data_IF_125463935048
#
_entry.id   IF_125463935048
#
_cell.length_a   1.000
_cell.length_b   1.000
_cell.length_c   1.000
_cell.angle_alpha   90.00
_cell.angle_beta   90.00
_cell.angle_gamma   90.00
#
_symmetry.space_group_name_H-M   'P 1'
#
loop_
_entity.id
_entity.type
_entity.pdbx_description
1 polymer ?
#
# COMPACT_ATOMS: atom_id res chain seq x y z
N UNK A 1 8.97 -7.57 -1.72
CA UNK A 1 9.20 -9.10 -1.54
C UNK A 1 8.23 -9.94 -1.57
N UNK A 2 8.29 -10.57 -1.75
CA UNK A 2 7.14 -11.87 -1.22
C UNK A 2 7.52 -12.35 0.23
N UNK A 3 6.23 -11.97 0.81
CA UNK A 3 6.66 -11.87 2.62
C UNK A 3 6.61 -11.17 3.46
N UNK A 4 6.63 -10.07 2.93
CA UNK A 4 7.05 -8.69 3.65
C UNK A 4 5.22 -7.62 3.20
N UNK A 5 5.37 -7.37 1.57
CA UNK A 5 4.28 -6.50 1.18
C UNK A 5 2.70 -7.51 1.14
N UNK A 6 2.71 -8.92 1.03
CA UNK A 6 2.08 -9.92 1.16
C UNK A 6 1.53 -10.46 2.15
N UNK A 7 -0.02 -10.41 2.70
CA UNK A 7 -0.47 -10.84 3.62
C UNK A 7 -1.54 -11.93 2.68
N UNK A 8 -2.42 -12.91 3.71
CA UNK A 8 -3.55 -13.70 3.12
C UNK A 8 -4.37 -12.70 2.60
N UNK A 9 -4.62 -11.50 2.89
CA UNK A 9 -5.87 -10.75 2.06
C UNK A 9 -5.19 -10.10 1.08
N UNK A 10 -4.21 -9.93 0.57
CA UNK A 10 -3.54 -9.54 -0.38
C UNK A 10 -3.95 -10.01 -1.75
N UNK A 11 -4.33 -8.62 -2.57
CA UNK A 11 -4.83 -8.90 -4.04
C UNK A 11 -3.66 -8.74 -5.26
N UNK A 12 -3.47 -8.76 -6.52
CA UNK A 12 -2.54 -8.45 -7.07
C UNK A 12 -2.43 -6.87 -7.40
N UNK A 13 -4.50 -6.28 -7.66
CA UNK A 13 -4.16 -5.31 -7.77
C UNK A 13 -3.43 -3.93 -7.04
N UNK A 14 -3.38 -4.83 -5.09
CA UNK A 14 -2.68 -3.45 -4.63
C UNK A 14 -1.21 -3.56 -4.84
N UNK A 15 -0.58 -4.52 -5.43
CA UNK A 15 1.05 -4.32 -5.33
C UNK A 15 1.55 -3.64 -7.31
N UNK A 16 0.29 -3.25 -7.88
CA UNK A 16 0.88 -2.98 -9.59
C UNK A 16 0.93 -4.53 -10.18
N UNK A 17 0.66 -5.50 -9.31
CA UNK A 17 1.26 -7.11 -10.17
C UNK A 17 0.13 -7.75 -11.39
N UNK A 18 -0.61 -6.96 -11.66
CA UNK A 18 -1.71 -7.16 -12.44
C UNK A 18 -1.35 -6.92 -14.33
N UNK A 19 -0.28 -5.75 -14.03
CA UNK A 19 0.55 -5.28 -15.03
C UNK A 19 1.66 -6.24 -15.20
N UNK A 20 2.24 -7.60 -14.89
CA UNK A 20 3.28 -7.51 -14.74
C UNK A 20 2.95 -9.19 -14.50
N UNK A 21 2.75 -10.02 -14.11
CA UNK A 21 2.20 -11.11 -13.09
C UNK A 21 0.91 -11.69 -13.12
N UNK A 22 -0.10 -11.31 -13.60
CA UNK A 22 -1.60 -11.80 -13.49
C UNK A 22 -1.92 -11.73 -15.45
N UNK A 23 -2.13 -13.07 -16.38
CA UNK A 23 -2.62 -12.39 -17.28
C UNK A 23 -4.59 -13.00 -17.27
N UNK A 24 -5.07 -11.99 -17.69
CA UNK A 24 -6.30 -12.26 -17.46
C UNK A 24 -7.08 -12.90 -18.74
N UNK A 25 -6.70 -13.41 -19.96
CA UNK A 25 -7.35 -14.17 -20.46
C UNK A 25 -6.81 -15.31 -20.87
N UNK A 26 -5.76 -15.58 -19.92
CA UNK A 26 -5.33 -17.16 -19.88
C UNK A 26 -6.45 -18.06 -18.90
N UNK A 27 -6.45 -19.68 -18.95
CA UNK A 27 -7.05 -20.31 -17.85
C UNK A 27 -7.00 -20.14 -16.64
N UNK A 28 -8.30 -20.98 -15.70
CA UNK A 28 -8.13 -20.61 -14.60
C UNK A 28 -7.30 -20.33 -13.73
N UNK A 29 -6.91 -19.94 -12.58
CA UNK A 29 -5.87 -19.64 -11.43
C UNK A 29 -6.79 -19.39 -10.55
N UNK A 30 -5.66 -20.17 -9.07
CA UNK A 30 -6.46 -20.17 -8.01
C UNK A 30 -6.53 -18.74 -7.34
N UNK A 31 -7.74 -18.19 -7.02
CA UNK A 31 -8.25 -16.33 -6.46
C UNK A 31 -8.74 -15.79 -7.50
N UNK A 32 -8.76 -16.30 -9.02
CA UNK A 32 -9.45 -15.92 -10.02
C UNK A 32 -11.00 -14.99 -9.77
N UNK A 33 -11.61 -15.56 -9.23
CA UNK A 33 -12.66 -14.40 -9.10
C UNK A 33 -12.65 -13.36 -8.02
N UNK A 34 -12.24 -13.47 -7.69
CA UNK A 34 -11.56 -11.95 -6.52
C UNK A 34 -10.91 -10.99 -7.33
N UNK A 35 -9.83 -11.40 -8.16
CA UNK A 35 -8.77 -10.78 -8.73
C UNK A 35 -9.62 -10.42 -10.36
N UNK A 36 -10.85 -10.94 -10.86
CA UNK A 36 -11.52 -10.67 -12.00
C UNK A 36 -12.24 -9.66 -11.60
N UNK A 37 -13.36 -9.78 -10.57
CA UNK A 37 -13.97 -8.49 -10.17
C UNK A 37 -13.42 -7.78 -9.59
N UNK A 38 -12.36 -7.45 -9.01
CA UNK A 38 -11.44 -6.19 -8.71
C UNK A 38 -11.35 -5.45 -10.03
N UNK A 39 -10.76 -6.61 -11.43
CA UNK A 39 -10.19 -6.10 -12.08
C UNK A 39 -11.46 -5.31 -13.09
N UNK A 40 -12.82 -6.02 -13.09
CA UNK A 40 -13.56 -5.59 -13.62
C UNK A 40 -14.64 -4.08 -13.32
N UNK A 41 -15.15 -4.65 -12.26
CA UNK A 41 -16.26 -3.89 -11.24
C UNK A 41 -15.64 -3.31 -10.05
N UNK A 42 -14.42 -3.05 -9.41
CA UNK A 42 -13.70 -2.44 -8.52
C UNK A 42 -12.45 -1.64 -8.56
N UNK A 43 -12.32 -1.57 -7.30
CA UNK A 43 -11.09 -1.07 -7.12
C UNK A 43 -10.29 -1.80 -5.93
N UNK A 44 -8.91 -1.91 -5.78
CA UNK A 44 -8.46 -2.64 -4.84
C UNK A 44 -8.36 -1.86 -3.31
N UNK A 45 -8.96 -2.52 -2.43
CA UNK A 45 -9.03 -2.05 -1.04
C UNK A 45 -7.87 -0.97 -0.41
N UNK A 46 -6.86 -1.56 -0.93
CA UNK A 46 -5.15 -0.81 -0.56
C UNK A 46 -4.53 -0.78 -1.29
N UNK A 47 -3.39 0.31 -1.30
CA UNK A 47 -2.93 0.60 -2.48
C UNK A 47 -1.05 0.73 -1.67
N UNK A 48 -0.05 -0.05 -2.55
CA UNK A 48 1.34 0.10 -2.05
C UNK A 48 1.66 1.42 -2.64
N UNK A 49 2.55 2.14 -1.76
CA UNK A 49 3.23 3.23 -1.83
C UNK A 49 4.51 3.05 -1.53
N UNK A 50 5.54 3.90 -2.10
CA UNK A 50 6.68 4.28 -1.37
C UNK A 50 6.95 5.65 -0.79
N UNK A 51 7.14 5.59 0.47
CA UNK A 51 7.31 6.62 1.46
C UNK A 51 9.10 7.11 1.59
N UNK A 52 9.16 8.45 1.74
CA UNK A 52 10.32 9.21 1.75
C UNK A 52 10.51 9.60 3.22
N UNK A 53 11.21 9.34 3.90
CA UNK A 53 10.68 9.00 5.74
C UNK A 53 11.95 10.09 6.19
N UNK A 54 11.26 11.04 6.90
CA UNK A 54 12.63 12.05 8.02
C UNK A 54 13.61 11.41 8.43
N UNK A 55 14.64 11.25 8.38
CA UNK A 55 16.02 10.86 8.97
C UNK A 55 16.81 11.71 10.35
N UNK A 56 15.47 12.24 10.58
CA UNK A 56 16.50 13.19 12.14
C UNK A 56 16.60 12.63 13.02
N UNK A 57 15.74 11.42 13.11
CA UNK A 57 16.14 10.44 14.50
C UNK A 57 17.23 9.39 14.27
N UNK A 58 18.02 9.18 12.79
CA UNK A 58 19.17 8.97 13.23
C UNK A 58 18.72 7.44 13.05
N UNK A 59 17.53 6.82 13.21
CA UNK A 59 16.59 5.80 13.18
C UNK A 59 15.86 5.56 11.89
N UNK A 60 15.72 4.05 12.41
CA UNK A 60 14.84 3.59 11.12
C UNK A 60 13.26 2.89 11.92
N UNK A 61 12.23 3.25 11.18
CA UNK A 61 11.11 2.27 11.99
C UNK A 61 10.99 1.13 11.71
N UNK A 62 10.57 0.31 12.42
CA UNK A 62 10.66 -1.31 12.14
C UNK A 62 9.63 -1.42 11.26
N UNK A 63 9.54 -2.80 10.33
CA UNK A 63 8.81 -3.24 9.53
C UNK A 63 7.23 -3.31 10.07
N UNK A 64 6.38 -3.16 9.81
CA UNK A 64 5.19 -3.32 10.77
C UNK A 64 4.87 -2.06 11.48
N UNK A 65 5.14 -1.20 11.54
CA UNK A 65 5.02 0.48 12.17
C UNK A 65 4.11 0.65 11.10
N UNK A 66 2.68 1.16 12.32
CA UNK A 66 1.77 1.75 11.71
C UNK A 66 1.50 3.28 11.38
N UNK A 67 0.97 3.49 10.49
CA UNK A 67 1.27 5.02 9.21
C UNK A 67 -0.40 5.56 9.91
N UNK A 68 -0.51 6.52 10.08
CA UNK A 68 -1.26 7.51 10.67
C UNK A 68 -1.43 8.71 9.30
N UNK A 69 -2.40 8.99 9.04
CA UNK A 69 -2.79 10.55 8.35
C UNK A 69 -2.35 11.62 9.53
N UNK A 70 -1.66 12.46 9.40
CA UNK A 70 -1.56 13.67 10.51
C UNK A 70 -2.72 14.24 10.97
N UNK A 71 -3.16 14.30 12.07
CA UNK A 71 -4.32 15.00 13.06
C UNK A 71 -5.81 13.76 13.02
N UNK A 72 -5.08 12.40 12.33
CA UNK A 72 -6.54 11.98 12.29
C UNK A 72 -6.02 10.48 13.25
N UNK A 73 -6.88 9.82 14.30
CA UNK A 73 -6.44 8.85 15.46
C UNK A 73 -5.98 7.27 15.00
N UNK A 74 -6.69 7.05 13.47
CA UNK A 74 -7.30 5.73 13.09
C UNK A 74 -5.72 5.49 12.17
N UNK A 75 -4.83 4.47 12.51
CA UNK A 75 -4.21 3.82 10.97
C UNK A 75 -4.98 3.45 9.89
N UNK A 76 -3.78 4.08 9.30
CA UNK A 76 -4.61 4.10 7.32
C UNK A 76 -3.43 2.90 6.85
N UNK A 77 -2.43 2.22 7.34
CA UNK A 77 -1.63 1.57 6.67
C UNK A 77 -0.49 1.07 7.79
N UNK A 78 0.85 0.51 7.32
CA UNK A 78 1.54 0.00 7.80
C UNK A 78 2.74 -0.28 6.86
N UNK A 79 3.59 0.22 7.48
CA UNK A 79 5.10 -0.35 6.89
C UNK A 79 5.73 -1.68 6.83
N UNK A 80 5.99 -1.90 5.39
CA UNK A 80 5.93 -3.95 4.88
C UNK A 80 7.85 -3.62 5.23
N UNK A 81 8.32 -3.01 4.23
CA UNK A 81 10.13 -2.87 4.34
C UNK A 81 10.68 -1.37 4.37
N UNK A 82 11.65 -1.58 5.07
CA UNK A 82 12.31 -0.07 5.19
C UNK A 82 14.16 -0.04 4.53
N UNK A 83 14.32 0.76 4.50
CA UNK A 83 16.03 0.59 3.90
C UNK A 83 16.90 1.71 4.17
N UNK A 84 18.22 2.04 4.18
CA UNK A 84 18.47 3.58 3.93
C UNK A 84 19.21 3.48 2.36
N UNK A 85 18.47 4.80 1.71
CA UNK A 85 19.41 5.01 0.49
C UNK A 85 20.43 5.63 0.67
N UNK A 86 21.62 5.27 0.15
CA UNK A 86 22.27 5.96 -0.14
C UNK A 86 22.35 8.07 -0.60
N UNK A 87 21.81 8.29 -1.22
CA UNK A 87 21.59 10.15 -1.56
C UNK A 87 19.84 10.12 -0.76
N UNK A 88 18.80 9.36 -1.27
CA UNK A 88 17.90 9.95 -0.61
C UNK A 88 17.42 9.30 1.29
N UNK A 89 18.34 9.03 1.73
CA UNK A 89 17.93 8.40 2.83
C UNK A 89 17.47 7.86 3.73
N UNK A 90 16.64 7.51 4.68
CA UNK A 90 15.01 6.18 4.91
C UNK A 90 14.35 6.76 3.90
N UNK A 91 13.78 5.45 3.33
CA UNK A 91 13.05 4.68 2.53
C UNK A 91 12.00 3.55 2.97
N UNK A 92 11.15 3.48 2.61
CA UNK A 92 10.06 2.45 2.97
C UNK A 92 9.37 2.28 1.98
N UNK A 93 9.00 0.90 2.00
CA UNK A 93 7.20 0.49 1.10
C UNK A 93 6.00 0.36 2.50
N UNK A 94 4.98 0.87 1.99
CA UNK A 94 3.94 0.84 2.73
C UNK A 94 2.82 0.19 1.99
N UNK A 95 1.80 -0.40 2.93
CA UNK A 95 0.33 -0.64 2.42
C UNK A 95 -0.33 -0.03 2.90
N UNK A 96 -1.03 0.81 2.47
CA UNK A 96 -1.98 1.76 2.64
C UNK A 96 -3.46 1.72 2.39
N UNK A 97 -4.73 2.12 3.16
CA UNK A 97 -6.10 2.29 2.70
C UNK A 97 -6.21 3.02 1.34
N UNK A 98 -6.54 2.29 0.11
CA UNK A 98 -6.68 3.41 -1.11
C UNK A 98 -7.63 4.44 -1.20
N UNK A 99 -8.40 4.87 0.13
CA UNK A 99 -9.06 5.95 0.40
C UNK A 99 -7.60 7.36 0.73
N UNK A 100 -7.14 7.07 1.08
CA UNK A 100 -5.92 7.92 1.57
C UNK A 100 -5.12 8.96 0.25
N UNK A 101 -5.61 10.43 0.46
CA UNK A 101 -5.15 11.73 -0.60
C UNK A 101 -3.46 11.33 -0.52
N UNK A 102 -3.38 11.05 -1.40
CA UNK A 102 -1.95 11.17 -2.23
C UNK A 102 -1.13 12.14 -1.78
N UNK A 103 -1.54 13.47 -1.70
CA UNK A 103 -1.43 14.71 -1.22
C UNK A 103 -0.79 14.73 0.33
N UNK A 104 -1.53 13.52 1.19
CA UNK A 104 -1.48 14.29 2.89
C UNK A 104 -0.63 13.04 3.00
N UNK A 105 -0.07 14.39 4.30
CA UNK A 105 1.13 14.08 5.08
C UNK A 105 0.97 12.91 6.36
N UNK A 106 1.76 12.04 5.85
CA UNK A 106 1.82 10.75 6.86
C UNK A 106 2.52 10.75 7.87
N UNK A 107 2.10 10.31 8.73
CA UNK A 107 3.79 9.53 9.92
C UNK A 107 3.52 8.37 10.07
N UNK A 108 4.53 7.76 10.65
CA UNK A 108 5.07 6.61 11.34
C UNK A 108 5.15 6.32 12.52
N UNK A 109 4.66 5.55 13.28
CA UNK A 109 4.83 5.20 14.76
C UNK A 109 5.09 4.14 14.99
N UNK A 110 6.30 3.90 15.10
CA UNK A 110 6.83 2.85 16.10
C UNK A 110 6.76 2.26 17.07
N UNK A 111 6.13 1.35 17.75
CA UNK A 111 6.04 1.39 18.75
C UNK A 111 6.75 0.05 19.58
N UNK A 112 7.89 -0.40 19.11
CA UNK A 112 9.01 -1.40 19.18
C UNK A 112 8.25 -2.80 19.42
N UNK A 113 9.03 -3.72 19.17
CA UNK A 113 8.26 -4.84 19.14
C UNK A 113 8.37 -5.37 20.08
N UNK A 114 6.91 -5.94 21.06
CA UNK A 114 6.89 -6.48 22.59
C UNK A 114 7.50 -7.67 22.70
N UNK A 115 9.21 -7.29 23.20
CA UNK A 115 9.58 -7.98 24.01
C UNK A 115 8.61 -7.91 25.33
N UNK A 116 8.80 -8.98 26.04
CA UNK A 116 8.33 -9.67 27.22
C UNK A 116 8.58 -9.11 28.19
N UNK A 117 9.38 -7.33 28.57
CA UNK A 117 9.89 -6.90 29.40
C UNK A 117 8.88 -5.60 29.43
N UNK A 118 8.61 -5.41 30.51
CA UNK A 118 7.41 -4.26 31.04
C UNK A 118 8.97 -2.87 30.52
N UNK A 119 9.48 -2.83 29.74
CA UNK A 119 9.89 -1.36 29.47
C UNK A 119 9.23 -0.96 28.00
N UNK A 120 8.25 -0.15 28.51
CA UNK A 120 8.06 0.69 26.84
C UNK A 120 8.65 1.82 26.53
N UNK A 121 9.65 1.54 25.26
CA UNK A 121 10.63 2.18 25.38
C UNK A 121 9.21 3.47 24.52
N UNK A 122 9.13 4.85 24.71
CA UNK A 122 8.65 5.86 24.07
C UNK A 122 8.64 5.75 22.10
N UNK A 123 7.31 5.29 22.26
CA UNK A 123 6.51 5.28 20.73
C UNK A 123 7.44 6.36 19.92
N UNK A 124 8.29 5.95 18.84
CA UNK A 124 8.73 7.15 17.93
C UNK A 124 8.46 7.31 17.16
N UNK A 125 8.05 8.33 16.44
CA UNK A 125 7.35 8.76 15.44
C UNK A 125 8.58 9.67 14.34
N UNK A 126 8.04 9.45 13.02
CA UNK A 126 8.59 9.89 12.00
C UNK A 126 7.49 10.39 10.61
N UNK A 127 8.33 11.96 10.28
CA UNK A 127 7.13 12.15 9.23
C UNK A 127 7.37 11.43 8.24
N UNK A 128 6.47 11.11 7.10
CA UNK A 128 6.47 10.28 5.82
C UNK A 128 5.91 11.04 5.00
N UNK A 129 6.61 11.24 3.56
CA UNK A 129 5.79 11.88 2.20
C UNK A 129 5.60 10.35 1.05
N UNK A 130 4.67 10.44 0.71
CA UNK A 130 4.17 9.39 0.13
C UNK A 130 4.67 10.12 -1.49
N UNK A 131 4.86 8.88 -2.27
CA UNK A 131 5.02 8.79 -3.57
C UNK A 131 4.36 7.42 -4.06
N UNK A 132 3.64 7.92 -5.17
CA UNK A 132 2.78 6.82 -5.71
C UNK A 132 3.45 5.72 -6.79
N UNK A 133 3.12 4.36 -5.92
CA UNK A 133 3.74 2.99 -6.89
C UNK A 133 2.04 2.52 -7.41
N UNK A 134 1.24 2.43 -6.79
CA UNK A 134 -0.45 1.71 -7.06
C UNK A 134 -0.89 3.00 -7.23
N UNK A 135 -2.09 3.76 -8.41
CA UNK A 135 -2.48 4.93 -8.36
C UNK A 135 -4.16 4.26 -7.78
N UNK A 136 -4.60 5.29 -6.81
CA UNK A 136 -6.17 5.45 -5.97
C UNK A 136 -6.96 5.16 -6.78
N UNK A 137 -6.84 5.37 -8.27
CA UNK A 137 -8.04 5.52 -9.31
C UNK A 137 -7.40 3.98 -10.07
N UNK A 138 -6.40 3.16 -9.33
CA UNK A 138 -6.44 2.08 -10.02
C UNK A 138 -7.70 1.03 -10.20
N UNK A 139 -8.38 0.66 -11.65
CA UNK A 139 -9.46 -0.09 -11.79
C UNK A 139 -10.34 0.77 -12.79
N UNK A 140 -10.64 2.27 -12.48
CA UNK A 140 -11.26 2.76 -13.29
C UNK A 140 -11.57 2.68 -14.76
N UNK A 141 -10.32 2.28 -15.47
CA UNK A 141 -10.10 1.82 -16.79
C UNK A 141 -10.95 0.88 -17.48
N UNK A 142 -11.22 -0.01 -16.38
CA UNK A 142 -12.34 -1.08 -16.89
C UNK A 142 -13.72 -0.15 -16.69
N UNK A 143 -14.13 0.59 -15.87
CA UNK A 143 -14.95 1.12 -16.02
C UNK A 143 -15.89 1.76 -17.24
N UNK A 144 -14.19 2.70 -17.83
CA UNK A 144 -14.67 3.58 -18.77
C UNK A 144 -14.57 2.79 -20.28
N UNK A 145 -14.14 1.25 -20.41
CA UNK A 145 -14.15 0.91 -21.23
C UNK A 145 -15.80 -0.19 -21.64
N UNK A 146 -16.20 -0.47 -20.67
CA UNK A 146 -17.46 -0.94 -19.93
C UNK A 146 -18.45 -0.05 -20.40
N UNK A 147 -18.64 1.02 -19.80
CA UNK A 147 -19.72 2.10 -20.37
C UNK A 147 -19.79 2.48 -22.14
N UNK A 148 -18.17 2.56 -22.49
CA UNK A 148 -18.02 2.68 -24.09
C UNK A 148 -19.11 1.59 -24.99
N UNK A 149 -19.29 0.11 -24.57
CA UNK A 149 -19.84 -0.49 -25.18
C UNK A 149 -21.68 -0.49 -25.64
N UNK A 150 -22.42 0.59 -24.63
CA UNK A 150 -23.40 0.63 -24.80
C UNK A 150 -23.88 0.88 -26.02
N UNK A 151 -23.30 1.80 -27.14
CA UNK A 151 -23.18 1.80 -28.39
C UNK A 151 -23.75 0.86 -29.37
N UNK A 152 -23.46 -0.28 -29.44
CA UNK A 152 -23.86 -0.89 -30.17
C UNK A 152 -25.00 -2.08 -30.12
N UNK A 153 -26.42 -1.67 -29.28
CA UNK A 153 -27.41 -2.23 -29.73
C UNK A 153 -28.15 -1.45 -30.37
N UNK A 154 -28.42 -1.04 -31.65
CA UNK A 154 -29.26 -1.23 -32.80
C UNK A 154 -29.38 -2.27 -33.71
#
# INVERSE_FOLDING_TARGET
RAGTEIDNKTIPQELDYTRTAVHFEKGCYKGQETVARVHNLGHPPRRLVFLDLDGSEHTLPAAGSELFVEGKPRAVGRITSVALHHEAGPIALAVIKRAVDPAAPLRAVDTGEATTDESSAPATEYAAAQTLIVSPEAGEIARKSVAGQDFLKR
#
